data_IF_013896307732
#
_entry.id   IF_013896307732
#
_cell.length_a   1.000
_cell.length_b   1.000
_cell.length_c   1.000
_cell.angle_alpha   90.00
_cell.angle_beta   90.00
_cell.angle_gamma   90.00
#
_symmetry.space_group_name_H-M   'P 1'
#
loop_
_entity.id
_entity.type
_entity.pdbx_description
1 polymer ?
#
# COMPACT_ATOMS: atom_id res chain seq x y z
N UNK A 1 -0.94 5.00 11.40
CA UNK A 1 -1.78 4.87 10.05
C UNK A 1 -2.79 4.74 10.51
N UNK A 2 -3.68 4.72 11.44
CA UNK A 2 -5.17 4.73 11.57
C UNK A 2 -5.30 6.29 12.09
N UNK A 3 -4.72 7.14 12.97
CA UNK A 3 -5.02 8.09 13.42
C UNK A 3 -5.02 9.13 11.51
N UNK A 4 -4.71 9.22 11.02
CA UNK A 4 -4.36 10.16 9.89
C UNK A 4 -6.25 9.61 9.07
N UNK A 5 -6.42 8.52 8.99
CA UNK A 5 -7.53 8.02 8.14
C UNK A 5 -8.63 8.43 9.11
N UNK A 6 -8.63 8.07 10.74
CA UNK A 6 -10.15 8.82 11.26
C UNK A 6 -9.80 10.18 11.54
N UNK A 7 -8.77 10.97 11.49
CA UNK A 7 -8.78 12.63 10.96
C UNK A 7 -9.78 12.74 9.80
N UNK A 8 -9.47 12.70 8.64
CA UNK A 8 -9.33 12.57 7.67
C UNK A 8 -11.29 11.81 7.36
N UNK A 9 -11.46 10.71 8.10
CA UNK A 9 -13.25 10.43 8.26
C UNK A 9 -13.71 11.40 8.97
N UNK A 10 -13.75 12.08 10.12
CA UNK A 10 -14.20 13.51 10.96
C UNK A 10 -14.32 14.30 10.03
N UNK A 11 -13.01 15.37 9.34
CA UNK A 11 -12.93 16.42 8.72
C UNK A 11 -13.59 16.22 7.66
N UNK A 12 -14.08 14.58 7.05
CA UNK A 12 -15.09 14.47 5.72
C UNK A 12 -16.50 14.61 6.40
N UNK A 13 -16.60 14.05 7.65
CA UNK A 13 -18.01 14.27 8.25
C UNK A 13 -18.36 15.54 8.58
N UNK A 14 -17.92 16.38 9.24
CA UNK A 14 -17.79 17.74 9.68
C UNK A 14 -18.12 18.16 8.10
N UNK A 15 -17.60 18.20 7.28
CA UNK A 15 -17.55 19.06 6.04
C UNK A 15 -19.26 18.90 5.34
N UNK A 16 -19.28 17.47 5.10
CA UNK A 16 -20.69 17.33 4.59
C UNK A 16 -21.52 17.56 5.76
N UNK A 17 -21.49 17.22 6.89
CA UNK A 17 -22.57 18.02 8.16
C UNK A 17 -22.63 19.61 8.01
N UNK A 18 -22.02 20.18 7.81
CA UNK A 18 -21.77 22.18 7.93
C UNK A 18 -22.52 21.87 6.35
N UNK A 19 -22.02 21.82 5.11
CA UNK A 19 -22.84 21.58 3.99
C UNK A 19 -23.89 21.09 4.11
N UNK A 20 -24.71 20.17 5.07
CA UNK A 20 -26.31 19.81 5.17
C UNK A 20 -26.83 20.75 5.53
N UNK A 21 -26.20 21.44 6.66
CA UNK A 21 -26.59 22.62 8.03
C UNK A 21 -27.13 24.09 6.58
N UNK A 22 -26.39 24.02 5.71
CA UNK A 22 -26.02 25.19 5.68
C UNK A 22 -26.13 25.55 3.63
N UNK A 23 -26.95 24.43 3.23
CA UNK A 23 -26.97 23.98 1.98
C UNK A 23 -28.23 23.38 1.74
N UNK A 24 -29.26 23.17 2.65
CA UNK A 24 -30.39 22.95 2.22
C UNK A 24 -31.68 23.92 1.37
N UNK A 25 -31.02 24.92 0.83
CA UNK A 25 -32.00 25.90 -0.01
C UNK A 25 -31.50 25.14 -1.96
N UNK A 26 -32.54 25.32 -2.37
CA UNK A 26 -32.87 24.47 -4.00
C UNK A 26 -32.02 25.53 -4.64
N UNK A 27 -31.19 24.68 -5.38
CA UNK A 27 -31.38 25.64 -6.62
C UNK A 27 -31.28 25.20 -8.20
N UNK A 28 -31.68 25.90 -9.05
CA UNK A 28 -31.36 25.36 -10.39
C UNK A 28 -30.26 25.66 -10.88
N UNK A 29 -30.34 24.21 -11.37
CA UNK A 29 -29.14 23.71 -12.30
C UNK A 29 -29.74 23.81 -13.44
N UNK A 30 -29.57 25.07 -14.78
CA UNK A 30 -29.07 25.35 -16.03
C UNK A 30 -28.30 24.30 -16.70
N UNK A 31 -29.15 23.13 -17.20
CA UNK A 31 -28.02 22.18 -18.01
C UNK A 31 -27.93 22.23 -19.31
N UNK A 32 -26.86 22.01 -20.58
CA UNK A 32 -26.39 22.06 -21.54
C UNK A 32 -27.13 22.37 -22.77
N UNK A 33 -28.51 21.53 -22.47
CA UNK A 33 -29.94 21.75 -23.41
C UNK A 33 -31.07 22.22 -22.90
N UNK A 34 -31.20 23.76 -22.21
CA UNK A 34 -31.79 24.06 -21.73
C UNK A 34 -32.82 23.59 -20.69
N UNK A 35 -32.72 22.39 -20.07
CA UNK A 35 -33.08 21.93 -18.89
C UNK A 35 -33.21 22.54 -17.67
N UNK A 36 -33.59 23.26 -17.26
CA UNK A 36 -33.83 23.31 -15.36
C UNK A 36 -33.95 22.28 -14.64
N UNK A 37 -32.70 21.69 -13.53
CA UNK A 37 -33.09 21.06 -12.47
C UNK A 37 -32.96 21.87 -11.28
N UNK A 38 -34.22 21.34 -10.64
CA UNK A 38 -34.17 21.66 -9.05
C UNK A 38 -33.85 20.63 -8.10
N UNK A 39 -32.66 20.80 -7.40
CA UNK A 39 -32.25 19.84 -6.17
C UNK A 39 -31.22 20.90 -5.49
N UNK A 40 -31.92 20.55 -3.92
CA UNK A 40 -30.97 21.11 -2.93
C UNK A 40 -29.15 20.80 -3.61
N UNK A 41 -28.67 22.20 -3.02
CA UNK A 41 -26.94 22.06 -3.30
C UNK A 41 -26.16 21.05 -2.97
N UNK A 42 -26.82 20.47 -1.52
CA UNK A 42 -26.02 19.39 -1.21
C UNK A 42 -25.86 18.07 -2.14
N UNK A 43 -27.14 17.90 -2.72
CA UNK A 43 -27.07 16.67 -3.43
C UNK A 43 -25.44 17.10 -4.62
N UNK A 44 -26.17 17.98 -5.40
CA UNK A 44 -25.04 18.21 -6.34
C UNK A 44 -23.63 18.45 -5.84
N UNK A 45 -23.25 18.70 -4.75
CA UNK A 45 -21.89 18.81 -4.17
C UNK A 45 -21.34 17.72 -3.71
N UNK A 46 -22.71 16.72 -3.15
CA UNK A 46 -22.16 15.18 -3.03
C UNK A 46 -21.91 14.18 -4.15
N UNK A 47 -22.74 14.47 -5.67
CA UNK A 47 -22.78 13.55 -6.46
C UNK A 47 -20.99 14.04 -7.29
N UNK A 48 -20.78 15.37 -7.24
CA UNK A 48 -19.64 15.89 -7.88
C UNK A 48 -18.09 15.45 -6.50
N UNK A 49 -18.47 15.84 -5.83
CA UNK A 49 -17.62 14.17 -4.53
C UNK A 49 -17.74 13.20 -4.98
N UNK A 50 -18.22 12.40 -5.07
CA UNK A 50 -18.37 10.79 -5.79
C UNK A 50 -18.07 10.83 -6.48
N UNK A 51 -18.50 11.52 -7.80
CA UNK A 51 -17.55 11.53 -8.76
C UNK A 51 -15.88 11.64 -8.76
N UNK A 52 -15.83 12.59 -8.19
CA UNK A 52 -14.13 13.14 -7.73
C UNK A 52 -13.57 11.64 -7.17
N UNK A 53 -14.14 11.51 -6.19
CA UNK A 53 -13.64 10.64 -5.48
C UNK A 53 -13.52 9.10 -6.46
N UNK A 54 -14.58 8.57 -7.27
CA UNK A 54 -13.72 7.53 -8.61
C UNK A 54 -12.96 7.86 -9.29
N UNK A 55 -12.69 9.04 -9.86
CA UNK A 55 -11.27 9.79 -10.63
C UNK A 55 -10.33 9.65 -10.16
N UNK A 56 -10.33 10.07 -8.43
CA UNK A 56 -9.25 9.92 -8.12
C UNK A 56 -8.47 8.50 -7.61
N UNK A 57 -9.73 7.78 -7.24
CA UNK A 57 -9.22 6.12 -7.19
C UNK A 57 -8.91 5.35 -8.10
N UNK A 58 -9.52 5.98 -9.45
CA UNK A 58 -8.72 5.24 -10.71
C UNK A 58 -7.49 5.97 -11.08
N UNK A 59 -7.52 6.97 -10.61
CA UNK A 59 -6.11 7.86 -10.83
C UNK A 59 -4.49 6.96 -10.10
N UNK A 60 -5.30 7.09 -8.86
CA UNK A 60 -4.28 6.13 -8.01
C UNK A 60 -4.17 4.48 -8.04
N UNK A 61 -4.90 3.68 -9.26
CA UNK A 61 -4.52 2.08 -9.41
C UNK A 61 -3.58 1.79 -10.53
N UNK A 62 -3.34 2.92 -11.12
CA UNK A 62 -1.95 2.40 -11.80
C UNK A 62 -0.62 2.23 -10.87
N UNK A 63 -0.92 3.32 -10.12
CA UNK A 63 0.28 3.68 -8.81
C UNK A 63 0.21 1.88 -7.95
N UNK A 64 -0.80 1.88 -7.47
CA UNK A 64 -1.05 0.23 -6.68
C UNK A 64 -0.43 -0.42 -7.61
N UNK A 65 -0.86 -0.78 -8.82
CA UNK A 65 -0.47 -1.97 -9.55
C UNK A 65 1.36 -2.18 -9.72
N UNK A 66 1.73 -0.59 -9.96
CA UNK A 66 3.66 -0.82 -9.92
C UNK A 66 3.90 -1.50 -8.23
N UNK A 67 3.55 -0.51 -7.26
CA UNK A 67 3.60 -0.88 -6.38
C UNK A 67 3.56 -2.44 -5.85
N UNK A 68 2.29 -3.14 -6.32
CA UNK A 68 2.32 -4.72 -6.07
C UNK A 68 3.53 -5.39 -6.76
N UNK A 69 4.45 -4.53 -8.44
CA UNK A 69 4.94 -5.78 -8.88
C UNK A 69 6.73 -5.45 -7.90
N UNK A 70 7.04 -4.24 -7.57
CA UNK A 70 8.18 -3.91 -6.81
C UNK A 70 8.03 -4.46 -5.35
N UNK A 71 6.96 -4.89 -4.60
CA UNK A 71 7.10 -5.76 -3.44
C UNK A 71 6.66 -7.73 -3.75
N UNK A 72 6.82 -7.96 -4.80
CA UNK A 72 6.67 -9.06 -5.31
C UNK A 72 8.03 -9.58 -5.41
N UNK A 73 9.15 -8.69 -6.27
CA UNK A 73 10.43 -8.84 -6.57
C UNK A 73 10.61 -8.18 -5.23
N UNK A 74 10.80 -7.52 -3.94
CA UNK A 74 11.41 -7.48 -2.78
C UNK A 74 11.37 -8.62 -1.99
N UNK A 75 9.90 -9.25 -1.92
CA UNK A 75 9.16 -10.62 -0.99
C UNK A 75 10.06 -11.98 -1.64
N UNK A 76 10.77 -11.98 -3.45
CA UNK A 76 11.55 -13.24 -3.71
C UNK A 76 13.05 -13.12 -3.24
N UNK A 77 13.71 -11.51 -2.64
CA UNK A 77 14.90 -11.43 -2.62
C UNK A 77 14.99 -11.89 -0.85
N UNK A 78 13.76 -11.50 -0.07
CA UNK A 78 13.95 -11.89 1.43
C UNK A 78 14.07 -13.06 1.53
N UNK A 79 13.19 -14.02 0.53
CA UNK A 79 13.31 -15.60 0.83
C UNK A 79 14.15 -15.83 0.01
N UNK A 80 15.17 -15.54 -0.86
CA UNK A 80 16.48 -16.11 -1.05
C UNK A 80 17.35 -15.91 0.03
N UNK A 81 17.48 -14.68 -0.24
CA UNK A 81 18.26 -14.42 1.64
C UNK A 81 18.33 -15.52 2.44
N UNK A 82 17.10 -15.34 3.14
CA UNK A 82 16.59 -16.57 4.45
C UNK A 82 16.83 -17.89 3.65
N UNK A 83 16.92 -18.29 2.62
CA UNK A 83 17.56 -19.91 2.35
C UNK A 83 19.09 -20.00 2.46
N UNK A 84 19.69 -18.83 1.78
CA UNK A 84 21.08 -18.63 2.06
C UNK A 84 21.06 -18.96 3.53
N UNK A 85 20.96 -18.06 3.95
CA UNK A 85 21.22 -17.98 5.57
C UNK A 85 20.85 -19.75 6.29
N UNK A 86 19.74 -20.16 6.13
CA UNK A 86 19.33 -21.28 6.24
C UNK A 86 20.31 -22.82 5.97
N UNK A 87 21.05 -22.11 4.61
CA UNK A 87 21.75 -23.21 3.97
C UNK A 87 23.47 -23.02 4.67
N UNK A 88 23.60 -21.95 4.68
CA UNK A 88 25.25 -21.24 5.67
C UNK A 88 24.91 -21.96 7.42
N UNK A 89 23.43 -22.09 7.86
CA UNK A 89 23.29 -22.81 9.04
C UNK A 89 22.94 -24.46 8.99
N UNK A 90 23.10 -24.96 8.24
CA UNK A 90 22.73 -26.36 7.33
C UNK A 90 24.49 -27.11 7.49
N UNK A 91 25.23 -26.24 6.34
CA UNK A 91 26.59 -26.64 6.36
C UNK A 91 26.89 -26.57 7.65
N UNK A 92 27.42 -27.91 8.26
CA UNK A 92 28.53 -27.97 9.40
C UNK A 92 30.17 -27.38 8.86
N UNK A 93 30.08 -25.72 9.59
CA UNK A 93 31.50 -25.47 8.88
C UNK A 93 32.50 -26.49 9.72
N UNK A 94 33.03 -26.77 8.51
CA UNK A 94 33.89 -28.52 8.84
C UNK A 94 35.24 -27.56 9.64
N UNK A 95 35.56 -28.37 10.59
CA UNK A 95 37.26 -27.54 11.38
C UNK A 95 37.55 -27.60 10.48
N UNK A 96 38.64 -26.38 9.61
CA UNK A 96 39.85 -26.23 8.69
C UNK A 96 40.54 -27.25 10.09
N UNK A 97 40.95 -28.44 9.24
CA UNK A 97 41.88 -29.54 9.43
C UNK A 97 42.65 -28.52 9.12
N UNK A 98 43.65 -27.63 10.25
CA UNK A 98 45.01 -27.48 9.61
C UNK A 98 45.80 -28.65 9.80
N UNK A 99 46.48 -28.97 8.72
CA UNK A 99 47.41 -29.79 7.93
C UNK A 99 48.34 -29.77 9.69
N UNK A 100 48.23 -31.50 10.45
CA UNK A 100 48.61 -31.48 11.66
C UNK A 100 50.34 -31.98 10.92
N UNK A 101 51.41 -31.20 11.40
CA UNK A 101 52.90 -31.81 10.59
C UNK A 101 53.38 -33.07 11.11
N UNK A 102 52.78 -33.90 11.67
CA UNK A 102 53.23 -34.94 12.82
C UNK A 102 52.76 -36.03 12.10
N UNK A 103 53.81 -36.48 10.98
CA UNK A 103 53.72 -37.61 10.23
C UNK A 103 54.95 -38.24 10.98
N UNK A 104 54.82 -38.97 11.94
CA UNK A 104 55.64 -39.86 12.78
C UNK A 104 56.02 -41.68 12.53
N UNK A 105 56.80 -41.91 11.89
CA UNK A 105 56.58 -43.20 11.28
C UNK A 105 57.51 -44.03 12.80
N UNK A 106 56.30 -45.00 12.88
CA UNK A 106 56.44 -46.04 13.51
C UNK A 106 57.65 -47.09 14.00
N UNK A 107 58.40 -47.73 14.44
CA UNK A 107 59.10 -48.54 14.23
C UNK A 107 58.28 -49.66 13.98
N UNK A 108 58.82 -50.65 12.65
CA UNK A 108 58.62 -51.50 11.96
C UNK A 108 59.03 -52.93 13.04
N UNK A 109 58.07 -53.61 13.92
CA UNK A 109 58.37 -54.73 14.51
C UNK A 109 57.47 -55.82 13.74
#
# INVERSE_FOLDING_TARGET
>A
MKLFVWVVRILLFVLLFVLALHNTAEVSLVLPFGVVWHAPLILIALAFFVAGLLLAMLAMAPRVMRHRFTASRLRRQLGRMKAEEAEEAVEPKAPVVADSPYHVPGPKV
#
